data_IF_871008263754
#
_entry.id   IF_871008263754
#
_cell.length_a   1.000
_cell.length_b   1.000
_cell.length_c   1.000
_cell.angle_alpha   90.00
_cell.angle_beta   90.00
_cell.angle_gamma   90.00
#
_symmetry.space_group_name_H-M   'P 1'
#
loop_
_entity.id
_entity.type
_entity.pdbx_description
1 polymer ?
#
# COMPACT_ATOMS: atom_id res chain seq x y z
N UNK A 1 -16.75 0.02 -2.50
CA UNK A 1 -16.33 -0.49 -3.80
C UNK A 1 -16.22 -1.99 -4.04
N UNK A 2 -16.92 -2.95 -4.97
CA UNK A 2 -17.25 -4.09 -5.08
C UNK A 2 -16.21 -4.94 -5.49
N UNK A 3 -15.45 -4.26 -6.97
CA UNK A 3 -14.22 -4.70 -7.52
C UNK A 3 -13.24 -5.32 -6.66
N UNK A 4 -12.39 -5.90 -6.47
CA UNK A 4 -11.10 -6.48 -6.33
C UNK A 4 -10.17 -6.11 -6.79
N UNK A 5 -9.07 -5.08 -6.02
CA UNK A 5 -8.30 -4.15 -6.98
C UNK A 5 -6.98 -4.99 -7.09
N UNK A 6 -6.09 -4.61 -7.55
CA UNK A 6 -4.83 -5.45 -8.38
C UNK A 6 -4.14 -5.28 -7.09
N UNK A 7 -3.24 -6.36 -6.85
CA UNK A 7 -2.14 -6.53 -5.80
C UNK A 7 -2.83 -6.94 -4.41
N UNK A 8 -4.09 -7.21 -4.54
CA UNK A 8 -4.66 -8.11 -3.45
C UNK A 8 -3.97 -8.54 -2.53
N UNK A 9 -3.15 -9.35 -3.24
CA UNK A 9 -2.32 -10.55 -2.23
C UNK A 9 -0.38 -10.13 -2.35
N UNK A 10 -0.49 -8.83 -2.78
CA UNK A 10 1.01 -8.43 -3.25
C UNK A 10 1.37 -7.92 -1.41
N UNK A 11 1.70 -8.51 -0.81
CA UNK A 11 1.75 -8.31 0.84
C UNK A 11 3.01 -7.54 0.93
N UNK A 12 3.76 -8.10 0.94
CA UNK A 12 5.30 -7.48 0.59
C UNK A 12 5.24 -5.88 0.24
N UNK A 13 4.80 -5.71 -1.13
CA UNK A 13 4.62 -4.73 -1.74
C UNK A 13 4.10 -3.35 -0.82
N UNK A 14 2.81 -3.71 -0.35
CA UNK A 14 1.87 -3.38 -0.03
C UNK A 14 2.25 -2.60 1.66
N UNK A 15 3.32 -3.35 2.21
CA UNK A 15 4.20 -3.62 3.56
C UNK A 15 5.51 -2.04 3.29
N UNK A 16 5.58 -2.17 2.44
CA UNK A 16 6.97 -1.05 1.77
C UNK A 16 6.18 -0.19 1.59
N UNK A 17 5.07 0.30 0.47
CA UNK A 17 4.27 1.14 0.63
C UNK A 17 3.78 1.59 2.15
N UNK A 18 3.02 1.20 2.63
CA UNK A 18 2.94 1.15 3.94
C UNK A 18 3.96 2.09 5.15
N UNK A 19 5.12 1.36 4.87
CA UNK A 19 6.39 2.16 5.12
C UNK A 19 6.79 3.44 4.91
N UNK A 20 6.97 3.45 3.64
CA UNK A 20 7.27 4.36 2.76
C UNK A 20 6.20 6.20 2.99
N UNK A 21 4.64 5.58 2.82
CA UNK A 21 3.99 6.40 3.55
C UNK A 21 4.02 7.04 5.16
N UNK A 22 4.84 6.41 5.98
CA UNK A 22 5.00 6.47 7.45
C UNK A 22 6.09 7.48 7.23
N UNK A 23 7.65 7.04 6.56
CA UNK A 23 8.92 7.71 6.18
C UNK A 23 8.36 9.50 5.81
N UNK A 24 7.70 9.05 5.05
CA UNK A 24 7.16 10.76 3.95
C UNK A 24 6.31 11.61 5.26
N UNK A 25 5.64 11.09 6.08
CA UNK A 25 4.76 11.94 7.29
C UNK A 25 5.92 12.13 8.28
N UNK A 26 6.81 11.65 8.77
CA UNK A 26 7.81 11.42 9.83
C UNK A 26 8.94 12.85 9.12
N UNK A 27 9.19 13.01 7.92
CA UNK A 27 9.73 13.87 6.94
C UNK A 27 9.50 15.29 6.59
N UNK A 28 8.33 14.80 6.40
CA UNK A 28 7.47 15.63 5.60
C UNK A 28 6.64 16.65 6.56
N UNK A 29 5.73 16.32 7.74
CA UNK A 29 4.79 16.42 8.22
C UNK A 29 5.61 17.82 8.85
N UNK A 30 7.23 18.03 9.45
CA UNK A 30 7.49 18.74 10.53
C UNK A 30 7.61 20.05 9.15
N UNK A 31 8.13 19.92 7.77
CA UNK A 31 8.59 21.08 7.11
C UNK A 31 6.84 21.87 7.17
N UNK A 32 5.63 21.13 6.67
CA UNK A 32 3.96 21.37 6.74
C UNK A 32 3.53 22.72 8.35
N UNK A 33 3.89 21.89 9.19
CA UNK A 33 4.07 22.60 10.55
C UNK A 33 4.50 23.82 10.57
N UNK A 34 5.66 23.89 10.12
CA UNK A 34 6.87 25.03 10.41
C UNK A 34 6.18 25.91 9.21
N UNK A 35 5.53 25.68 8.02
CA UNK A 35 4.65 26.61 7.41
C UNK A 35 3.60 26.94 7.76
N UNK A 36 3.03 26.42 8.82
CA UNK A 36 1.99 26.84 9.57
C UNK A 36 0.12 26.52 8.46
N UNK A 37 0.55 24.96 7.90
CA UNK A 37 -0.15 24.39 6.84
C UNK A 37 -1.18 22.88 7.45
N UNK A 38 -0.18 22.96 9.03
CA UNK A 38 -0.57 21.18 9.66
C UNK A 38 0.12 22.08 10.96
N UNK A 39 -1.35 21.36 12.35
CA UNK A 39 -0.92 21.58 13.58
C UNK A 39 -0.16 20.73 14.01
N UNK A 40 0.66 20.91 14.94
CA UNK A 40 1.34 19.98 15.97
C UNK A 40 0.70 18.60 16.09
N UNK A 41 -0.57 18.81 16.24
CA UNK A 41 -1.28 17.56 16.49
C UNK A 41 -1.89 16.47 15.65
N UNK A 42 -2.21 17.36 14.61
CA UNK A 42 -2.53 16.70 13.58
C UNK A 42 -1.49 15.90 12.82
N UNK A 43 -0.22 16.54 12.58
CA UNK A 43 1.02 15.55 12.49
C UNK A 43 1.17 14.86 13.19
N UNK A 44 1.32 14.61 14.68
CA UNK A 44 1.46 13.32 16.07
C UNK A 44 0.55 12.36 15.46
N UNK A 45 -0.97 12.81 15.13
CA UNK A 45 -2.12 11.70 14.91
C UNK A 45 -1.76 11.14 13.54
N UNK A 46 -1.37 11.60 12.49
CA UNK A 46 -1.12 11.48 11.22
C UNK A 46 -0.05 10.66 11.40
N UNK A 47 1.24 10.67 12.10
CA UNK A 47 1.95 9.89 12.15
C UNK A 47 2.05 8.81 13.06
N UNK A 48 1.10 8.78 13.63
CA UNK A 48 0.44 7.62 14.63
C UNK A 48 -0.10 6.73 13.73
N UNK A 49 -1.32 7.27 13.48
CA UNK A 49 -1.85 6.66 12.89
C UNK A 49 -1.09 5.35 11.72
N UNK A 50 -0.66 6.39 10.33
CA UNK A 50 0.72 5.92 9.73
C UNK A 50 1.45 4.62 10.22
N UNK A 51 2.08 5.01 11.52
CA UNK A 51 3.11 4.22 12.21
C UNK A 51 2.30 2.43 12.58
N UNK A 52 1.15 2.99 12.62
CA UNK A 52 -0.12 1.62 13.06
C UNK A 52 -0.05 1.00 11.26
N UNK A 53 -0.68 1.61 10.77
CA UNK A 53 -0.45 0.98 9.23
C UNK A 53 0.55 0.10 8.60
N UNK A 54 1.74 0.76 9.00
CA UNK A 54 3.12 0.12 8.40
C UNK A 54 3.41 -1.31 9.28
N UNK A 55 3.32 -1.05 10.61
CA UNK A 55 3.31 -2.11 11.71
C UNK A 55 2.39 -3.42 11.20
N UNK A 56 1.36 -3.22 10.70
CA UNK A 56 0.25 -4.07 10.45
C UNK A 56 1.03 -5.01 9.12
N UNK A 57 0.98 -3.75 8.25
CA UNK A 57 1.59 -4.51 7.06
C UNK A 57 2.48 -5.50 7.07
N UNK A 58 3.50 -4.57 8.08
CA UNK A 58 4.65 -5.68 7.71
C UNK A 58 4.52 -7.06 8.42
N UNK A 59 3.56 -6.66 9.18
CA UNK A 59 2.86 -8.39 10.43
C UNK A 59 2.60 -9.44 9.11
N UNK A 60 1.16 -8.45 8.50
CA UNK A 60 1.01 -9.46 7.58
C UNK A 60 1.54 -10.29 6.52
N UNK A 61 2.75 -9.57 5.80
CA UNK A 61 3.42 -9.64 4.93
C UNK A 61 4.36 -11.19 5.31
N UNK A 62 4.35 -11.34 7.07
CA UNK A 62 5.29 -12.28 7.73
C UNK A 62 3.92 -13.39 7.70
N UNK A 63 2.96 -12.84 7.28
CA UNK A 63 1.61 -14.28 8.27
C UNK A 63 1.45 -13.71 9.69
N UNK A 64 1.96 -12.97 10.18
CA UNK A 64 2.06 -12.69 11.64
C UNK A 64 0.86 -11.62 12.13
N UNK A 65 0.10 -12.01 13.24
CA UNK A 65 -0.81 -11.07 13.64
C UNK A 65 -0.15 -10.23 14.46
N UNK A 66 -0.90 -8.81 14.05
CA UNK A 66 -0.11 -7.68 14.87
C UNK A 66 -0.55 -7.41 16.45
N UNK A 67 0.12 -6.75 17.14
CA UNK A 67 -0.40 -6.42 18.23
C UNK A 67 -1.70 -5.24 17.87
N UNK A 68 -2.61 -5.43 18.81
CA UNK A 68 -3.78 -4.62 19.18
C UNK A 68 -3.44 -3.25 19.31
N UNK A 69 -3.53 -2.68 18.56
CA UNK A 69 -3.19 -0.97 19.22
C UNK A 69 -4.42 -0.05 19.55
N UNK A 70 -4.37 1.05 19.37
CA UNK A 70 -5.53 2.01 19.73
C UNK A 70 -6.13 2.46 18.66
N UNK A 71 -5.36 2.46 17.15
CA UNK A 71 -5.63 2.95 16.27
C UNK A 71 -6.72 2.00 15.76
N UNK A 72 -8.26 2.87 15.62
CA UNK A 72 -9.57 2.80 15.09
C UNK A 72 -9.25 1.94 13.63
N UNK A 73 -10.64 1.20 13.13
CA UNK A 73 -10.14 0.58 11.80
C UNK A 73 -10.58 2.01 10.61
N UNK A 74 -11.17 3.24 11.16
CA UNK A 74 -12.24 4.58 10.72
C UNK A 74 -11.05 5.14 10.57
N UNK A 75 -9.81 5.48 11.58
CA UNK A 75 -8.84 5.79 11.39
C UNK A 75 -8.13 5.60 10.42
N UNK A 76 -7.53 4.01 10.36
CA UNK A 76 -7.25 3.73 9.61
C UNK A 76 -7.73 3.51 7.63
N UNK A 77 -8.99 3.66 7.58
CA UNK A 77 -9.50 3.79 6.56
C UNK A 77 -9.31 5.11 6.18
N UNK A 78 -9.52 6.06 6.86
CA UNK A 78 -9.37 7.60 6.15
C UNK A 78 -7.97 8.24 6.06
N UNK A 79 -7.06 7.34 6.75
CA UNK A 79 -5.99 7.61 6.29
C UNK A 79 -5.37 7.49 5.18
N UNK A 80 -5.57 5.92 4.60
CA UNK A 80 -5.30 5.28 3.72
C UNK A 80 -6.15 6.20 2.27
N UNK A 81 -7.51 6.27 2.78
CA UNK A 81 -7.90 7.48 1.55
C UNK A 81 -7.77 8.71 1.24
N UNK A 82 -7.10 9.13 1.98
CA UNK A 82 -6.37 10.40 1.58
C UNK A 82 -5.13 10.16 0.69
N UNK A 83 -4.36 9.24 1.52
CA UNK A 83 -3.07 9.12 0.72
C UNK A 83 -2.99 8.14 -0.54
N UNK A 84 -4.14 7.86 -0.90
CA UNK A 84 -4.45 7.25 -2.51
C UNK A 84 -5.20 8.46 -2.84
N UNK A 85 -5.78 9.36 -2.64
CA UNK A 85 -6.30 10.68 -3.28
C UNK A 85 -4.81 11.25 -3.59
N UNK A 86 -4.13 11.67 -3.04
CA UNK A 86 -2.66 12.30 -3.04
C UNK A 86 -1.79 11.05 -3.97
N UNK A 87 -1.90 9.73 -3.98
CA UNK A 87 -0.86 9.21 -5.00
C UNK A 87 -1.56 9.21 -6.46
N UNK A 88 -2.95 8.95 -6.53
CA UNK A 88 -4.02 9.20 -7.86
C UNK A 88 -3.61 10.50 -8.76
N UNK A 89 -3.31 11.94 -8.00
CA UNK A 89 -3.19 12.98 -8.15
C UNK A 89 -1.68 12.80 -9.02
N UNK A 90 -0.80 12.03 -8.46
CA UNK A 90 0.45 12.05 -8.96
C UNK A 90 0.63 11.07 -10.29
N UNK A 91 -0.27 10.08 -10.09
CA UNK A 91 -0.33 9.10 -11.09
C UNK A 91 -0.36 9.95 -12.57
N UNK A 92 -1.39 10.58 -12.21
CA UNK A 92 -2.39 11.35 -13.08
C UNK A 92 -2.00 12.41 -13.88
N UNK A 93 -0.66 12.97 -13.08
CA UNK A 93 0.03 13.94 -13.51
C UNK A 93 1.19 13.75 -14.09
N UNK A 94 1.84 12.07 -13.24
CA UNK A 94 2.62 11.70 -14.65
C UNK A 94 1.99 11.01 -15.69
N UNK A 95 0.47 10.00 -16.08
CA UNK A 95 0.25 9.93 -17.26
C UNK A 95 0.27 11.23 -18.63
N UNK A 96 -0.45 12.18 -17.89
CA UNK A 96 -0.09 13.23 -18.88
C UNK A 96 1.12 13.69 -19.19
N UNK A 97 2.44 14.17 -18.35
CA UNK A 97 3.58 13.98 -18.93
C UNK A 97 4.09 13.16 -19.88
N UNK A 98 4.07 12.43 -19.34
CA UNK A 98 4.13 10.33 -20.46
C UNK A 98 3.26 10.77 -22.13
N UNK A 99 2.22 11.21 -22.04
CA UNK A 99 1.42 11.57 -23.02
C UNK A 99 1.61 12.65 -23.68
N UNK A 100 2.08 13.78 -22.84
CA UNK A 100 2.70 14.88 -23.56
C UNK A 100 4.03 14.84 -24.26
N UNK A 101 4.90 13.62 -23.69
CA UNK A 101 6.55 13.78 -24.30
C UNK A 101 6.19 12.75 -25.75
N UNK A 102 5.67 11.61 -25.24
CA UNK A 102 5.46 10.47 -26.05
C UNK A 102 4.41 10.10 -27.41
N UNK A 103 3.15 11.19 -27.30
CA UNK A 103 1.77 11.14 -27.46
C UNK A 103 1.06 10.30 -26.65
N UNK A 104 -0.06 10.26 -27.71
CA UNK A 104 -1.52 9.22 -27.09
C UNK A 104 -1.32 7.68 -27.28
N UNK A 105 -0.67 8.22 -28.30
CA UNK A 105 0.04 5.89 -28.51
C UNK A 105 0.82 5.24 -27.76
N UNK A 106 1.20 5.83 -26.95
CA UNK A 106 2.12 5.18 -25.38
C UNK A 106 0.75 5.18 -24.45
N UNK A 107 -0.11 6.37 -24.20
CA UNK A 107 -0.99 5.60 -23.43
C UNK A 107 -2.14 4.69 -23.58
N UNK A 108 -2.15 4.04 -25.05
CA UNK A 108 -3.00 3.07 -25.39
C UNK A 108 -1.84 1.85 -24.72
N UNK A 109 -0.72 1.78 -24.45
CA UNK A 109 -0.25 0.61 -24.30
C UNK A 109 -0.69 0.28 -23.11
N UNK A 110 -0.51 -1.40 -22.77
CA UNK A 110 -0.89 -1.85 -21.56
C UNK A 110 0.41 -1.69 -20.40
N UNK A 111 0.28 -1.74 -19.39
CA UNK A 111 1.09 -1.85 -18.32
C UNK A 111 2.15 -2.95 -18.31
N UNK A 112 1.92 -4.28 -18.63
CA UNK A 112 3.47 -5.21 -18.83
C UNK A 112 4.17 -4.58 -19.85
N UNK A 113 3.15 -3.87 -21.50
CA UNK A 113 4.12 -3.80 -22.49
C UNK A 113 4.80 -2.13 -22.10
N UNK A 114 4.12 -1.00 -21.20
CA UNK A 114 4.99 -0.29 -20.48
C UNK A 114 6.30 -0.54 -19.51
N UNK A 115 5.90 -1.84 -18.57
CA UNK A 115 7.42 -2.10 -17.89
C UNK A 115 8.76 -2.94 -19.26
N UNK A 116 8.15 -3.82 -19.71
CA UNK A 116 8.78 -4.19 -21.04
C UNK A 116 9.71 -2.90 -21.82
N UNK A 117 9.36 -1.63 -21.93
CA UNK A 117 9.86 -0.60 -22.29
C UNK A 117 10.98 -0.43 -20.98
N UNK A 118 10.55 -0.47 -20.12
CA UNK A 118 11.83 -0.08 -18.85
C UNK A 118 12.77 -1.18 -18.85
N UNK A 119 12.53 -2.73 -18.83
CA UNK A 119 13.20 -3.38 -18.95
C UNK A 119 14.38 -3.38 -19.94
N UNK A 120 13.63 -3.06 -20.97
CA UNK A 120 14.94 -2.85 -22.19
C UNK A 120 15.90 -1.69 -22.36
N UNK A 121 15.52 -0.89 -21.11
CA UNK A 121 16.21 0.74 -21.05
C UNK A 121 16.31 1.38 -22.01
N UNK A 122 15.24 1.55 -22.99
CA UNK A 122 14.95 2.67 -23.90
C UNK A 122 14.75 4.09 -23.18
N UNK A 123 14.76 4.79 -24.16
CA UNK A 123 15.17 6.31 -23.41
C UNK A 123 13.71 6.62 -23.06
N UNK A 124 12.58 5.81 -23.73
CA UNK A 124 11.46 6.20 -22.86
C UNK A 124 11.17 5.97 -21.54
N UNK A 125 11.89 5.20 -21.06
CA UNK A 125 11.71 5.04 -19.53
C UNK A 125 11.72 5.98 -18.84
N UNK A 126 12.16 7.70 -19.40
CA UNK A 126 12.93 8.36 -18.45
C UNK A 126 11.05 8.95 -18.15
N UNK A 127 10.30 8.81 -18.64
CA UNK A 127 8.64 9.35 -18.41
C UNK A 127 8.01 7.97 -18.25
N UNK A 128 8.07 7.26 -18.43
CA UNK A 128 7.41 5.69 -18.37
C UNK A 128 7.51 5.57 -16.57
N UNK A 129 9.14 5.20 -16.21
CA UNK A 129 8.76 4.25 -14.56
C UNK A 129 8.26 5.53 -13.76
N UNK A 130 8.01 7.01 -14.13
CA UNK A 130 7.46 7.60 -13.09
C UNK A 130 6.10 7.45 -12.96
N UNK A 131 5.28 7.10 -14.06
CA UNK A 131 3.90 7.06 -13.59
C UNK A 131 3.93 5.51 -13.43
N UNK A 132 4.83 4.43 -14.53
CA UNK A 132 4.50 2.96 -13.21
C UNK A 132 4.21 3.17 -11.82
N UNK A 133 5.69 4.11 -11.11
CA UNK A 133 5.87 3.71 -9.95
C UNK A 133 4.40 4.03 -9.56
N UNK A 134 4.17 5.62 -9.62
CA UNK A 134 2.82 6.13 -9.02
C UNK A 134 1.35 4.98 -9.50
N UNK A 135 1.45 4.20 -10.38
CA UNK A 135 0.60 3.33 -10.67
C UNK A 135 0.37 2.47 -10.02
N UNK A 136 1.70 1.92 -9.53
CA UNK A 136 1.62 0.14 -8.69
C UNK A 136 1.85 1.12 -7.22
N UNK A 137 1.97 2.51 -6.73
CA UNK A 137 1.87 2.87 -5.59
C UNK A 137 -0.03 2.90 -5.24
N UNK A 138 -0.52 3.86 -6.20
CA UNK A 138 -1.62 3.83 -5.86
C UNK A 138 -2.40 2.17 -5.76
N UNK A 139 -2.38 1.81 -6.20
CA UNK A 139 -2.93 -0.09 -6.98
C UNK A 139 -2.45 -0.59 -5.60
N UNK A 140 -0.80 -0.84 -4.60
CA UNK A 140 -1.17 -0.98 -3.74
C UNK A 140 -2.13 -0.06 -1.84
N UNK A 141 -2.32 1.64 -2.46
CA UNK A 141 -2.77 1.50 -1.47
C UNK A 141 -4.39 1.31 -1.54
N UNK A 142 -4.97 1.03 -2.93
CA UNK A 142 -6.27 0.55 -3.05
C UNK A 142 -6.52 -0.85 -2.61
N UNK A 143 -5.05 -1.88 -2.54
CA UNK A 143 -5.41 -3.27 -2.08
C UNK A 143 -5.58 -3.39 -0.36
N UNK A 144 -4.63 -2.04 0.22
CA UNK A 144 -4.95 -1.57 1.54
C UNK A 144 -5.67 -1.66 1.99
N UNK A 145 -6.83 -0.30 1.04
CA UNK A 145 -7.88 0.28 1.62
C UNK A 145 -8.85 -1.11 1.60
N UNK A 146 -9.14 -1.68 0.46
CA UNK A 146 -9.98 -2.83 0.32
C UNK A 146 -9.95 -3.69 1.78
N UNK A 147 -8.45 -4.32 1.90
CA UNK A 147 -8.91 -5.22 2.91
C UNK A 147 -9.28 -4.41 4.16
N UNK A 148 -9.00 -3.02 4.38
CA UNK A 148 -9.04 -2.65 6.00
C UNK A 148 -11.02 -1.96 6.34
N UNK A 149 -11.62 -2.29 4.64
CA UNK A 149 -13.02 -1.71 4.63
C UNK A 149 -13.62 -3.44 4.86
N UNK A 150 -12.78 -4.48 4.60
CA UNK A 150 -13.69 -5.67 5.03
C UNK A 150 -14.50 -6.10 6.55
N UNK A 151 -15.92 -6.49 6.18
CA UNK A 151 -16.10 -7.64 7.97
C UNK A 151 -15.01 -8.03 8.66
N UNK A 152 -15.25 -7.79 10.08
CA UNK A 152 -13.97 -8.38 10.91
C UNK A 152 -13.56 -10.11 10.50
N UNK A 153 -14.56 -10.83 9.81
CA UNK A 153 -14.46 -12.47 9.38
C UNK A 153 -13.97 -12.42 7.65
N UNK A 154 -13.93 -11.42 7.46
CA UNK A 154 -13.23 -11.22 6.00
C UNK A 154 -11.62 -10.42 6.05
N UNK A 155 -11.53 -9.76 7.03
CA UNK A 155 -10.48 -8.67 7.20
C UNK A 155 -9.31 -9.81 7.13
N UNK A 156 -7.68 -8.62 6.65
CA UNK A 156 -6.81 -9.53 6.76
C UNK A 156 -6.03 -10.20 8.22
N UNK A 157 -6.64 -9.36 9.32
CA UNK A 157 -6.38 -9.69 10.66
C UNK A 157 -6.67 -11.09 10.79
N UNK A 158 -8.31 -11.45 10.44
CA UNK A 158 -8.77 -12.96 10.81
C UNK A 158 -8.37 -14.06 9.98
N UNK A 159 -7.94 -13.31 8.35
CA UNK A 159 -7.53 -14.86 7.54
C UNK A 159 -6.03 -15.07 8.23
N UNK A 160 -5.06 -14.21 8.51
CA UNK A 160 -4.12 -14.47 9.39
C UNK A 160 -4.20 -15.18 10.47
N UNK A 161 -5.33 -14.96 11.25
CA UNK A 161 -5.00 -15.87 12.81
C UNK A 161 -5.97 -17.29 11.81
N UNK A 162 -6.45 -17.43 11.00
CA UNK A 162 -6.85 -18.64 10.51
C UNK A 162 -6.06 -19.33 9.80
N UNK A 163 -4.80 -18.95 9.71
CA UNK A 163 -3.64 -19.77 8.57
C UNK A 163 -2.78 -20.24 9.90
N UNK A 164 -2.34 -19.24 11.39
CA UNK A 164 -1.57 -19.46 12.17
C UNK A 164 -2.35 -20.73 12.33
N UNK A 165 -3.79 -20.93 12.79
CA UNK A 165 -4.24 -21.88 13.89
C UNK A 165 -3.93 -23.10 12.92
N UNK A 166 -4.22 -23.25 11.75
CA UNK A 166 -4.03 -24.39 10.69
C UNK A 166 -2.35 -24.94 10.52
N UNK A 167 -1.58 -23.71 10.47
CA UNK A 167 -0.29 -24.30 10.09
C UNK A 167 0.35 -25.43 11.72
N UNK A 168 -0.60 -24.54 13.22
CA UNK A 168 -0.31 -25.43 14.44
C UNK A 168 -0.43 -26.91 14.51
N UNK A 169 -2.31 -27.00 13.68
CA UNK A 169 -2.87 -28.78 13.62
C UNK A 169 -1.83 -28.95 12.82
N UNK A 170 -1.50 -28.57 11.26
CA UNK A 170 -0.19 -29.46 10.60
C UNK A 170 0.60 -30.00 11.34
N UNK A 171 1.46 -29.19 12.36
CA UNK A 171 2.41 -29.07 12.71
C UNK A 171 2.65 -30.40 13.84
N UNK A 172 1.05 -30.14 14.26
CA UNK A 172 0.90 -31.32 15.38
C UNK A 172 0.42 -32.69 15.35
N UNK A 173 -0.08 -32.80 13.79
CA UNK A 173 -0.53 -33.86 12.90
C UNK A 173 0.76 -34.49 12.55
N UNK A 174 1.98 -34.04 12.32
CA UNK A 174 3.03 -34.24 11.76
C UNK A 174 4.24 -34.78 12.84
N UNK A 175 4.14 -34.38 13.98
CA UNK A 175 4.75 -34.38 15.26
C UNK A 175 3.90 -35.80 15.58
N UNK A 176 2.99 -36.46 15.75
CA UNK A 176 2.39 -37.31 16.36
C UNK A 176 2.49 -38.37 15.08
N UNK A 177 2.75 -38.08 13.53
CA UNK A 177 2.68 -39.49 12.41
C UNK A 177 4.61 -39.94 12.83
N UNK A 178 5.17 -39.03 13.57
CA UNK A 178 6.70 -39.56 13.61
C UNK A 178 6.77 -39.68 15.10
N UNK A 179 5.97 -40.37 15.70
CA UNK A 179 6.40 -40.49 17.21
C UNK A 179 5.79 -42.00 17.07
#
# INVERSE_FOLDING_TARGET
MTERPRFVYAYAEMAQVAEDVRKNRAEGDPALVDAGKLSDDEAATRLRISTAIAVDWKHFARMELPRVDRTTSAEKVDSLASVLAGAAKRRDRMQAAMIGEYGRAVAALSLSELWAIHDTHDARSQRILPYLHWESYAAALEAMLWWQQRPHYEGRRFITMVNQQLAGLVSVEQARAAA
#
